data_IF_775237838016
#
_entry.id   IF_775237838016
#
_cell.length_a   1.000
_cell.length_b   1.000
_cell.length_c   1.000
_cell.angle_alpha   90.00
_cell.angle_beta   90.00
_cell.angle_gamma   90.00
#
_symmetry.space_group_name_H-M   'P 1'
#
loop_
_entity.id
_entity.type
_entity.pdbx_description
1 polymer ?
#
# COMPACT_ATOMS: atom_id res chain seq x y z
N UNK A 1 5.36 -1.35 -23.31
CA UNK A 1 4.53 -1.52 -23.28
C UNK A 1 3.70 -1.36 -24.12
N UNK A 2 3.14 -1.22 -25.20
CA UNK A 2 2.13 -0.85 -26.40
C UNK A 2 0.65 -0.82 -25.86
N UNK A 3 0.01 0.23 -25.78
CA UNK A 3 -1.13 0.85 -25.35
C UNK A 3 -2.13 1.70 -25.82
N UNK A 4 -3.18 2.21 -25.85
CA UNK A 4 -3.78 3.22 -25.86
C UNK A 4 -3.99 4.31 -25.26
N UNK A 5 -4.40 5.49 -25.51
CA UNK A 5 -4.54 6.74 -24.08
C UNK A 5 -3.20 6.89 -23.19
N UNK A 6 -3.70 7.30 -22.15
CA UNK A 6 -2.79 7.73 -21.31
C UNK A 6 -2.15 6.67 -20.77
N UNK A 7 -0.61 6.38 -19.75
CA UNK A 7 0.03 5.80 -19.05
C UNK A 7 -0.92 5.19 -18.02
N UNK A 8 -1.41 5.66 -17.46
CA UNK A 8 -2.00 6.16 -16.24
C UNK A 8 -3.09 5.07 -16.47
N UNK A 9 -4.46 5.53 -17.19
CA UNK A 9 -5.86 4.70 -17.49
C UNK A 9 -5.66 3.45 -18.18
N UNK A 10 -4.16 3.40 -18.91
CA UNK A 10 -3.74 2.26 -19.49
C UNK A 10 -3.01 1.21 -18.61
N UNK A 11 -2.99 0.94 -17.01
CA UNK A 11 -2.79 0.59 -16.26
C UNK A 11 -0.85 0.15 -16.36
N UNK A 12 -0.06 0.82 -17.34
CA UNK A 12 1.17 0.90 -17.19
C UNK A 12 2.04 0.70 -15.97
N UNK A 13 1.32 1.34 -14.88
CA UNK A 13 2.54 1.55 -13.59
C UNK A 13 2.21 0.04 -12.63
N UNK A 14 1.43 -0.58 -13.26
CA UNK A 14 0.53 -1.40 -12.14
C UNK A 14 0.91 -2.75 -13.38
N UNK A 15 1.18 -2.65 -14.36
CA UNK A 15 2.20 -3.69 -15.22
C UNK A 15 3.13 -3.74 -14.82
N UNK A 16 3.74 -2.40 -14.52
CA UNK A 16 5.57 -2.40 -14.46
C UNK A 16 5.58 -3.77 -12.74
N UNK A 17 5.15 -2.70 -11.63
CA UNK A 17 5.28 -3.40 -10.90
C UNK A 17 4.97 -5.00 -10.24
N UNK A 18 3.81 -5.22 -10.98
CA UNK A 18 3.95 -7.01 -11.51
C UNK A 18 4.83 -7.56 -12.33
N UNK A 19 5.17 -7.23 -13.10
CA UNK A 19 6.50 -7.45 -13.94
C UNK A 19 7.88 -7.49 -12.81
N UNK A 20 7.87 -6.76 -11.98
CA UNK A 20 8.99 -6.53 -10.85
C UNK A 20 9.07 -7.43 -10.28
N UNK A 21 7.69 -7.54 -9.31
CA UNK A 21 7.22 -8.74 -8.11
C UNK A 21 6.76 -9.56 -8.48
N UNK A 22 7.22 -10.93 -9.17
CA UNK A 22 6.82 -12.26 -9.51
C UNK A 22 6.19 -12.87 -8.48
N UNK A 23 5.07 -13.10 -9.03
CA UNK A 23 4.36 -14.32 -7.92
C UNK A 23 4.99 -15.40 -7.50
N UNK A 24 4.77 -15.93 -6.21
CA UNK A 24 5.38 -16.84 -5.23
C UNK A 24 4.35 -17.81 -5.12
N UNK A 25 5.08 -19.09 -5.92
CA UNK A 25 4.10 -20.14 -5.21
C UNK A 25 4.76 -20.79 -4.15
N UNK A 26 3.95 -21.40 -3.06
CA UNK A 26 4.10 -22.03 -2.31
C UNK A 26 3.22 -23.23 -1.84
N UNK A 27 3.48 -24.43 -1.07
CA UNK A 27 2.34 -25.63 -1.32
C UNK A 27 1.66 -24.96 0.34
N UNK A 28 0.60 -26.07 0.30
CA UNK A 28 0.13 -24.86 1.70
C UNK A 28 -1.54 -26.21 1.82
N UNK A 29 -1.91 -26.17 2.96
CA UNK A 29 -3.20 -26.80 3.48
C UNK A 29 -4.04 -26.30 3.59
N UNK A 30 -4.38 -24.61 2.89
CA UNK A 30 -5.69 -24.02 3.05
C UNK A 30 -6.66 -24.56 2.32
N UNK A 31 -8.13 -24.52 2.70
CA UNK A 31 -8.99 -24.85 1.84
C UNK A 31 -8.54 -24.63 0.17
N UNK A 32 -8.84 -24.94 -1.05
CA UNK A 32 -9.48 -24.41 -2.03
C UNK A 32 -10.08 -23.08 -2.33
N UNK A 33 -9.51 -22.12 -2.61
CA UNK A 33 -10.51 -20.56 -2.78
C UNK A 33 -10.18 -19.93 -1.40
N UNK A 34 -9.17 -19.98 -0.81
CA UNK A 34 -8.61 -19.15 0.42
C UNK A 34 -8.09 -18.22 -0.26
N UNK A 35 -8.65 -16.89 -0.19
CA UNK A 35 -8.13 -15.53 -0.53
C UNK A 35 -8.05 -14.65 0.94
N UNK A 36 -6.81 -13.95 0.66
CA UNK A 36 -6.66 -13.34 1.86
C UNK A 36 -5.92 -11.63 1.53
N UNK A 37 -6.45 -10.90 1.62
CA UNK A 37 -5.42 -9.62 1.47
C UNK A 37 -5.16 -9.14 2.49
N UNK A 38 -3.71 -8.61 2.71
CA UNK A 38 -2.74 -8.03 3.86
C UNK A 38 -3.28 -6.11 3.70
N UNK A 39 -2.96 -5.95 2.77
CA UNK A 39 -3.77 -4.71 2.63
C UNK A 39 -4.36 -4.26 1.10
N UNK A 40 -5.46 -3.67 1.31
CA UNK A 40 -6.05 -2.99 -0.32
C UNK A 40 -6.09 -1.78 -0.18
N UNK A 41 -5.86 -1.15 -1.25
CA UNK A 41 -6.30 0.37 -1.78
C UNK A 41 -7.58 0.02 -2.47
N UNK A 42 -8.56 0.74 -2.74
CA UNK A 42 -9.90 1.11 -3.23
C UNK A 42 -9.35 2.31 -4.70
N UNK A 43 -8.65 2.93 -4.80
CA UNK A 43 -7.78 3.52 -6.04
C UNK A 43 -6.73 2.72 -6.94
N UNK A 44 -6.56 2.85 -8.45
CA UNK A 44 -4.70 2.55 -8.37
C UNK A 44 -4.13 3.84 -8.78
N UNK A 45 -4.43 5.10 -8.25
CA UNK A 45 -3.84 6.06 -8.00
C UNK A 45 -2.20 5.98 -7.07
N UNK A 46 -3.25 4.66 -5.97
CA UNK A 46 -1.95 4.54 -4.96
C UNK A 46 -1.66 3.39 -4.78
N UNK A 47 -0.04 2.96 -4.93
CA UNK A 47 0.87 1.86 -4.76
C UNK A 47 1.37 1.76 -3.80
N UNK A 48 1.01 0.78 -3.52
CA UNK A 48 1.78 -0.21 -2.18
C UNK A 48 3.03 -0.47 -2.57
N UNK A 49 4.05 0.39 -1.39
CA UNK A 49 4.97 -0.03 -1.65
C UNK A 49 6.00 -0.44 -0.89
N UNK A 50 5.85 -0.73 0.68
CA UNK A 50 6.26 -1.45 1.56
C UNK A 50 5.49 -2.07 2.36
N UNK A 51 5.47 -3.00 2.79
CA UNK A 51 4.99 -3.89 4.07
C UNK A 51 6.09 -4.47 4.66
N UNK A 52 6.71 -3.89 6.27
CA UNK A 52 7.41 -4.79 6.71
C UNK A 52 7.34 -4.31 8.71
N UNK A 53 7.88 -5.18 9.26
CA UNK A 53 7.87 -4.99 10.94
C UNK A 53 8.66 -3.72 10.98
N UNK A 54 8.21 -2.67 11.74
CA UNK A 54 8.83 -1.61 12.78
C UNK A 54 10.07 -2.28 13.08
N UNK A 55 11.33 -1.20 12.84
CA UNK A 55 12.35 -1.85 13.58
C UNK A 55 12.22 -2.03 15.36
N UNK A 56 11.40 -0.83 15.72
CA UNK A 56 11.45 -0.95 17.43
C UNK A 56 10.35 -1.41 18.43
N UNK A 57 9.63 -2.22 17.32
CA UNK A 57 8.26 -2.81 17.78
C UNK A 57 7.71 -3.52 17.04
N UNK A 58 6.63 -4.12 17.58
CA UNK A 58 5.53 -5.21 16.90
C UNK A 58 4.27 -4.03 16.31
N UNK A 59 4.61 -3.29 15.68
CA UNK A 59 4.05 -2.25 14.62
C UNK A 59 4.38 -2.68 13.32
N UNK A 60 3.32 -2.53 12.35
CA UNK A 60 3.77 -2.93 10.90
C UNK A 60 3.68 -1.39 10.24
N UNK A 61 4.85 -1.10 9.54
CA UNK A 61 5.22 -0.07 9.00
C UNK A 61 4.71 -0.55 7.48
N UNK A 62 3.27 0.81 6.72
CA UNK A 62 2.74 0.26 5.51
C UNK A 62 3.76 1.76 4.64
N UNK A 63 4.07 1.52 3.83
CA UNK A 63 4.15 2.56 2.60
C UNK A 63 3.98 2.78 1.59
N UNK A 64 3.20 3.56 1.36
CA UNK A 64 2.19 3.88 -0.13
C UNK A 64 2.55 4.83 -0.57
N UNK A 65 2.40 5.31 -2.12
CA UNK A 65 2.63 6.91 -2.99
C UNK A 65 1.38 6.75 -3.91
N UNK A 66 1.47 8.19 -4.18
CA UNK A 66 0.66 8.42 -5.08
C UNK A 66 1.18 8.78 -6.37
N UNK A 67 1.04 7.84 -7.33
CA UNK A 67 1.58 7.38 -8.68
C UNK A 67 1.29 8.04 -9.55
N UNK A 68 -0.03 8.65 -9.86
CA UNK A 68 -0.32 9.53 -11.05
C UNK A 68 0.21 10.74 -11.11
N UNK A 69 0.46 11.65 -9.94
CA UNK A 69 1.13 12.89 -10.63
C UNK A 69 0.07 13.62 -9.74
N UNK A 70 -1.19 13.36 -9.41
CA UNK A 70 -2.41 14.04 -8.96
C UNK A 70 -3.13 14.02 -7.31
N UNK A 71 -3.56 14.95 -6.61
CA UNK A 71 -4.62 14.43 -5.75
C UNK A 71 -5.18 13.91 -6.17
N UNK A 72 -5.75 12.75 -5.06
CA UNK A 72 -6.51 11.72 -4.55
C UNK A 72 -7.08 11.54 -3.11
N UNK A 73 -8.07 10.66 -3.40
CA UNK A 73 -8.72 10.10 -1.69
C UNK A 73 -8.35 8.91 -2.03
N UNK A 74 -7.73 8.19 -1.34
CA UNK A 74 -7.49 6.33 -0.79
C UNK A 74 -8.02 6.08 0.34
N UNK A 75 -9.02 4.74 0.21
CA UNK A 75 -9.23 4.27 1.10
C UNK A 75 -8.43 2.74 1.62
N UNK A 76 -8.08 2.87 2.53
CA UNK A 76 -7.10 1.83 2.66
C UNK A 76 -7.88 0.73 3.83
N UNK A 77 -8.01 -0.69 3.28
CA UNK A 77 -8.45 -1.66 4.21
C UNK A 77 -7.58 -2.90 4.64
N UNK A 78 -7.28 -2.90 5.99
CA UNK A 78 -6.45 -3.73 6.03
C UNK A 78 -6.51 -5.45 7.05
N UNK A 79 -5.86 -6.34 6.70
CA UNK A 79 -6.04 -7.66 7.42
C UNK A 79 -5.16 -7.58 9.01
N UNK A 80 -4.17 -6.44 8.96
CA UNK A 80 -3.55 -6.54 9.71
C UNK A 80 -3.56 -6.06 10.94
N UNK A 81 -3.34 -5.76 12.05
CA UNK A 81 -3.72 -5.31 13.26
C UNK A 81 -3.50 -3.66 13.23
N UNK A 82 -4.16 -3.15 13.28
CA UNK A 82 -4.33 -1.85 13.39
C UNK A 82 -5.47 -0.19 14.18
N UNK A 83 -5.04 -1.08 15.84
CA UNK A 83 -5.66 -0.56 16.84
C UNK A 83 -5.66 1.12 16.79
N UNK A 84 -4.30 1.74 16.41
CA UNK A 84 -3.99 2.94 16.32
C UNK A 84 -2.83 2.80 14.43
N UNK A 85 -3.27 4.07 14.09
CA UNK A 85 -2.31 4.34 13.03
C UNK A 85 -1.73 5.41 13.07
N UNK A 86 -0.69 5.84 13.12
CA UNK A 86 0.29 6.60 13.36
C UNK A 86 0.77 6.71 11.38
N UNK A 87 0.98 8.70 11.43
CA UNK A 87 1.73 8.82 10.34
C UNK A 87 3.21 8.95 10.98
N UNK A 88 4.07 8.63 9.99
CA UNK A 88 5.46 8.58 10.65
C UNK A 88 6.51 9.14 8.94
N UNK A 89 7.40 9.23 9.61
CA UNK A 89 8.57 9.97 8.86
C UNK A 89 9.20 8.22 7.88
N UNK A 90 9.74 8.61 6.93
CA UNK A 90 10.67 7.61 6.47
C UNK A 90 11.74 6.49 6.86
N UNK A 91 12.09 7.26 7.80
CA UNK A 91 12.60 6.54 9.23
C UNK A 91 12.08 6.04 10.58
N UNK A 92 10.43 6.04 10.41
CA UNK A 92 9.29 5.65 11.31
C UNK A 92 9.19 6.35 12.56
N UNK A 93 9.59 7.66 12.40
CA UNK A 93 9.54 8.71 13.40
C UNK A 93 8.06 9.13 13.69
N UNK A 94 7.09 9.07 14.39
CA UNK A 94 5.91 9.11 14.51
C UNK A 94 5.71 10.35 14.96
N UNK A 95 4.38 10.81 13.57
CA UNK A 95 3.54 12.28 14.31
C UNK A 95 2.76 12.61 15.12
N UNK A 96 1.27 12.28 13.85
CA UNK A 96 0.47 12.58 14.29
C UNK A 96 -0.48 10.97 14.20
N UNK A 97 -1.44 11.03 14.65
CA UNK A 97 -2.75 10.03 14.59
C UNK A 97 -3.54 10.37 13.37
N UNK A 98 -3.59 9.42 12.65
CA UNK A 98 -4.55 9.33 11.11
C UNK A 98 -5.37 8.28 11.51
N UNK A 99 -6.48 8.27 10.15
CA UNK A 99 -7.45 7.02 9.53
C UNK A 99 -6.54 6.29 8.20
N UNK A 100 -7.50 5.66 7.90
CA UNK A 100 -7.02 4.33 6.94
C UNK A 100 -7.91 5.40 5.54
N UNK A 101 -8.42 6.51 5.79
CA UNK A 101 -8.80 6.90 4.48
C UNK A 101 -7.81 8.43 4.43
N UNK A 102 -7.31 8.80 3.34
CA UNK A 102 -5.95 8.99 3.00
C UNK A 102 -6.26 10.30 1.84
N UNK A 103 -5.80 11.43 2.25
CA UNK A 103 -5.93 12.68 0.78
C UNK A 103 -4.43 12.85 0.80
N UNK A 104 -3.94 12.76 -0.36
CA UNK A 104 -2.87 12.30 -1.05
C UNK A 104 -2.52 13.27 -1.83
N UNK A 105 -1.50 14.30 -2.29
CA UNK A 105 -0.70 15.37 -3.31
C UNK A 105 -0.19 14.41 -3.96
N UNK A 106 -0.11 15.40 -5.41
CA UNK A 106 0.68 14.94 -6.65
C UNK A 106 2.12 14.05 -5.83
N UNK A 107 2.73 13.10 -6.17
CA UNK A 107 3.63 12.05 -5.95
C UNK A 107 4.09 12.33 -4.42
N UNK A 108 3.13 12.25 -3.73
CA UNK A 108 3.24 12.08 -2.24
C UNK A 108 3.39 10.81 -1.64
N UNK A 109 5.09 10.66 -0.94
CA UNK A 109 4.73 9.15 -0.21
C UNK A 109 4.06 9.55 1.52
N UNK A 110 3.48 8.16 1.69
CA UNK A 110 3.26 8.19 2.77
C UNK A 110 3.53 7.31 3.87
N UNK A 111 3.75 7.46 4.58
CA UNK A 111 4.11 5.63 5.69
C UNK A 111 3.27 5.65 6.66
N UNK A 112 2.51 4.43 6.74
CA UNK A 112 1.37 4.28 8.11
C UNK A 112 2.27 3.18 9.01
N UNK A 113 2.42 3.66 10.60
CA UNK A 113 2.91 2.66 11.32
C UNK A 113 1.12 2.18 12.23
N UNK A 114 0.92 0.83 12.17
CA UNK A 114 -0.41 0.12 12.41
C UNK A 114 0.15 -0.53 14.09
N UNK A 115 -0.43 0.45 14.70
CA UNK A 115 -0.28 -0.58 16.25
C UNK A 115 -1.46 -1.71 16.68
N UNK A 116 -1.03 -2.50 17.25
CA UNK A 116 -1.55 -3.40 17.99
C UNK A 116 -2.61 -2.81 19.02
#
# INVERSE_FOLDING_TARGET
MPHPGGFREAGVIQAAEDLNRPLRILPTNLPLGTTRSLVEVDTPQVIVEAIKRAEDSDAVIVRLYEAWGRPCHAGVTTTLPARRVLLCDLLEREREETSLELDLRPFQVVTLKLER
#
